data_IF_423783086064
#
_entry.id   IF_423783086064
#
_cell.length_a   1.000
_cell.length_b   1.000
_cell.length_c   1.000
_cell.angle_alpha   90.00
_cell.angle_beta   90.00
_cell.angle_gamma   90.00
#
_symmetry.space_group_name_H-M   'P 1'
#
loop_
_entity.id
_entity.type
_entity.pdbx_description
1 polymer ?
#
# COMPACT_ATOMS: atom_id res chain seq x y z
N UNK A 1 -10.29 2.96 -20.22
CA UNK A 1 -9.66 4.09 -20.09
C UNK A 1 -9.60 5.05 -19.26
N UNK A 2 -8.75 5.30 -18.75
CA UNK A 2 -8.91 5.91 -17.15
C UNK A 2 -9.58 6.98 -17.37
N UNK A 3 -10.48 7.57 -16.72
CA UNK A 3 -11.40 8.34 -16.66
C UNK A 3 -10.75 10.07 -16.52
N UNK A 4 -9.36 10.21 -15.77
CA UNK A 4 -8.55 11.00 -15.97
C UNK A 4 -7.20 10.91 -16.73
N UNK A 5 -6.84 12.11 -17.62
CA UNK A 5 -5.46 11.04 -18.88
C UNK A 5 -4.33 11.68 -17.64
N UNK A 6 -3.51 10.29 -18.00
CA UNK A 6 -2.29 9.99 -17.21
C UNK A 6 -1.49 11.01 -17.94
N UNK A 7 -0.47 11.67 -17.49
CA UNK A 7 0.36 12.10 -18.35
C UNK A 7 1.70 11.45 -18.89
N UNK A 8 2.53 11.61 -19.60
CA UNK A 8 3.75 11.15 -19.72
C UNK A 8 5.05 11.60 -18.46
N UNK A 9 5.92 11.29 -17.83
CA UNK A 9 6.78 11.41 -16.61
C UNK A 9 7.21 13.38 -17.27
N UNK A 10 7.61 13.17 -18.49
CA UNK A 10 8.36 14.83 -18.97
C UNK A 10 7.01 15.61 -18.80
N UNK A 11 5.65 15.28 -19.39
CA UNK A 11 4.62 16.51 -19.20
C UNK A 11 4.04 16.55 -17.89
N UNK A 12 4.53 15.86 -16.74
CA UNK A 12 4.30 16.45 -15.06
C UNK A 12 4.66 17.85 -15.32
N UNK A 13 3.70 18.41 -14.06
CA UNK A 13 4.45 19.86 -13.64
C UNK A 13 6.04 19.59 -12.89
N UNK A 14 6.71 20.78 -13.35
CA UNK A 14 8.31 20.83 -12.95
C UNK A 14 8.23 20.46 -11.54
N UNK A 15 6.82 20.82 -10.44
CA UNK A 15 7.40 20.79 -9.29
C UNK A 15 6.99 19.61 -9.12
N UNK A 16 6.38 18.45 -9.49
CA UNK A 16 6.18 17.32 -9.55
C UNK A 16 7.51 16.42 -9.74
N UNK A 17 8.24 16.95 -10.30
CA UNK A 17 9.38 16.19 -11.15
C UNK A 17 10.36 15.79 -10.15
N UNK A 18 10.88 16.01 -9.66
CA UNK A 18 11.91 15.66 -8.41
C UNK A 18 11.74 14.25 -7.98
N UNK A 19 10.37 14.21 -7.21
CA UNK A 19 9.35 12.94 -7.00
C UNK A 19 9.31 11.86 -7.69
N UNK A 20 8.82 12.26 -9.21
CA UNK A 20 9.06 11.51 -10.21
C UNK A 20 10.05 10.73 -10.39
N UNK A 21 11.38 11.65 -10.49
CA UNK A 21 12.68 10.87 -10.55
C UNK A 21 12.84 9.62 -9.30
N UNK A 22 12.89 10.30 -8.19
CA UNK A 22 12.82 9.79 -6.86
C UNK A 22 12.44 7.87 -7.01
N UNK A 23 11.14 8.14 -7.72
CA UNK A 23 10.16 6.66 -8.19
C UNK A 23 10.89 5.92 -9.25
N UNK A 24 11.80 6.94 -9.94
CA UNK A 24 12.41 5.90 -11.34
C UNK A 24 13.67 5.57 -10.66
N UNK A 25 14.41 6.10 -9.99
CA UNK A 25 15.35 5.49 -9.17
C UNK A 25 14.97 4.02 -8.38
N UNK A 26 14.03 4.41 -7.90
CA UNK A 26 13.78 2.74 -6.67
C UNK A 26 13.21 1.44 -7.60
N UNK A 27 12.23 2.14 -8.60
CA UNK A 27 11.30 1.20 -8.98
C UNK A 27 12.13 0.66 -10.81
N UNK A 28 13.34 1.68 -11.34
CA UNK A 28 13.24 1.64 -12.50
C UNK A 28 12.46 1.76 -13.55
N UNK A 29 11.60 2.52 -13.44
CA UNK A 29 10.50 3.02 -14.12
C UNK A 29 9.28 4.43 -13.34
N UNK A 30 8.69 4.83 -13.79
CA UNK A 30 7.22 5.81 -13.10
C UNK A 30 6.08 5.05 -13.48
N UNK A 31 5.46 4.41 -12.15
CA UNK A 31 3.77 3.49 -12.49
C UNK A 31 3.03 4.80 -12.69
N UNK A 32 2.27 4.27 -13.63
CA UNK A 32 0.59 5.40 -13.64
C UNK A 32 0.23 5.88 -12.62
N UNK A 33 0.09 5.19 -11.25
CA UNK A 33 -0.27 5.95 -9.96
C UNK A 33 0.42 7.25 -9.86
N UNK A 34 1.70 7.39 -9.95
CA UNK A 34 2.50 8.22 -9.72
C UNK A 34 2.38 9.42 -10.64
N UNK A 35 2.52 8.99 -11.68
CA UNK A 35 1.70 10.15 -13.11
C UNK A 35 0.95 10.45 -12.99
N UNK A 36 -0.04 9.82 -12.81
CA UNK A 36 -2.03 10.41 -12.06
C UNK A 36 -1.60 10.94 -11.16
N UNK A 37 -0.55 11.18 -9.83
CA UNK A 37 -0.59 11.83 -8.54
C UNK A 37 0.31 13.33 -8.95
N UNK A 38 0.78 13.27 -10.16
CA UNK A 38 1.69 14.06 -10.39
C UNK A 38 0.76 15.33 -10.99
N UNK A 39 -0.14 15.11 -11.79
CA UNK A 39 -1.45 16.47 -12.15
C UNK A 39 -1.49 17.33 -11.07
N UNK A 40 -1.25 16.63 -9.89
CA UNK A 40 -1.41 17.46 -8.20
C UNK A 40 -0.15 17.93 -7.38
N UNK A 41 0.97 19.01 -7.61
CA UNK A 41 2.06 18.88 -7.06
C UNK A 41 1.60 18.56 -5.65
N UNK A 42 1.03 18.97 -5.12
CA UNK A 42 0.66 19.18 -3.19
C UNK A 42 -0.27 17.74 -3.37
N UNK A 43 -0.76 16.79 -4.15
CA UNK A 43 -1.24 15.68 -3.99
C UNK A 43 -0.15 14.61 -3.36
N UNK A 44 0.82 14.83 -4.74
CA UNK A 44 1.89 13.73 -4.73
C UNK A 44 2.91 14.03 -3.69
N UNK A 45 3.30 14.97 -3.35
CA UNK A 45 3.77 15.85 -2.59
C UNK A 45 3.76 15.46 -0.91
N UNK A 46 2.13 15.38 -0.79
CA UNK A 46 1.84 15.16 0.28
C UNK A 46 2.13 13.43 0.64
N UNK A 47 1.38 12.49 -0.23
CA UNK A 47 1.39 11.15 -0.30
C UNK A 47 3.03 10.98 -0.12
N UNK A 48 4.04 11.58 -1.07
CA UNK A 48 5.48 11.08 -0.82
C UNK A 48 6.13 11.69 0.35
N UNK A 49 5.75 12.37 1.46
CA UNK A 49 6.07 13.01 2.64
C UNK A 49 5.68 11.92 3.59
N UNK A 50 4.34 11.60 3.72
CA UNK A 50 3.95 10.41 4.43
C UNK A 50 4.48 9.07 4.13
N UNK A 51 4.50 8.94 3.23
CA UNK A 51 5.29 7.58 2.79
C UNK A 51 6.81 7.72 3.13
N UNK A 52 7.29 8.36 2.71
CA UNK A 52 8.80 8.22 3.41
C UNK A 52 9.12 8.84 4.79
N UNK A 53 8.16 9.19 5.55
CA UNK A 53 8.02 9.41 6.87
C UNK A 53 7.90 7.51 7.22
N UNK A 54 6.55 6.94 6.74
CA UNK A 54 6.09 5.61 7.66
C UNK A 54 6.90 4.36 7.23
N UNK A 55 8.38 4.57 6.42
CA UNK A 55 9.20 3.78 5.70
C UNK A 55 10.06 3.41 6.57
N UNK A 56 10.44 3.93 7.87
CA UNK A 56 11.15 4.40 8.38
C UNK A 56 10.60 3.71 9.86
N UNK A 57 9.49 3.13 9.98
CA UNK A 57 8.88 2.44 11.35
C UNK A 57 9.07 1.33 11.60
N UNK A 58 7.91 0.50 10.76
CA UNK A 58 7.65 -1.02 10.97
C UNK A 58 8.66 -1.36 9.55
N UNK A 59 9.07 -2.94 10.17
CA UNK A 59 9.87 -3.73 9.14
C UNK A 59 9.36 -3.50 7.54
N UNK A 60 10.31 -3.46 6.65
CA UNK A 60 9.46 -3.67 5.65
C UNK A 60 8.49 -5.11 4.76
N UNK A 61 8.48 -6.16 5.68
CA UNK A 61 7.67 -7.10 5.65
C UNK A 61 6.34 -7.08 6.06
N UNK A 62 6.05 -6.27 7.36
CA UNK A 62 5.13 -6.14 7.95
C UNK A 62 4.67 -4.97 7.24
N UNK A 63 5.09 -3.71 6.68
CA UNK A 63 5.04 -2.74 5.64
C UNK A 63 3.73 -3.71 4.32
N UNK A 64 4.38 -4.32 3.85
CA UNK A 64 3.90 -4.75 2.61
C UNK A 64 3.05 -5.82 2.56
N UNK A 65 3.06 -6.53 3.92
CA UNK A 65 2.00 -7.77 4.62
C UNK A 65 0.75 -6.60 4.67
N UNK A 66 0.77 -5.06 5.31
CA UNK A 66 -0.42 -4.06 5.33
C UNK A 66 -1.19 -3.67 4.22
N UNK A 67 0.07 -3.16 3.25
CA UNK A 67 0.15 -3.21 1.71
C UNK A 67 -1.22 -3.70 1.36
N UNK A 68 -0.81 -5.13 1.11
CA UNK A 68 -1.06 -6.58 0.32
C UNK A 68 -3.18 -6.52 0.89
N UNK A 69 -2.76 -6.85 2.43
CA UNK A 69 -4.15 -7.03 2.62
C UNK A 69 -5.20 -5.32 2.70
N UNK A 70 -4.49 -4.26 2.65
CA UNK A 70 -5.33 -3.34 2.48
C UNK A 70 -5.90 -3.06 1.22
N UNK A 71 -4.73 -3.79 0.09
CA UNK A 71 -5.12 -3.79 -1.03
C UNK A 71 -6.27 -4.74 -1.55
N UNK A 72 -6.42 -5.72 -1.12
CA UNK A 72 -7.41 -7.05 -1.15
C UNK A 72 -8.77 -6.22 -0.29
N UNK A 73 -8.92 -6.15 0.89
CA UNK A 73 -9.79 -5.41 1.33
C UNK A 73 -10.76 -4.52 0.91
N UNK A 74 -10.28 -3.40 0.40
CA UNK A 74 -10.65 -2.48 -1.01
C UNK A 74 -10.77 -2.65 -2.30
N UNK A 75 -10.47 -4.22 -2.52
CA UNK A 75 -10.47 -4.27 -4.15
C UNK A 75 -9.69 -3.55 -4.97
N UNK A 76 -9.00 -3.19 -4.84
CA UNK A 76 -7.56 -2.55 -5.71
C UNK A 76 -7.13 -3.18 -6.29
N UNK A 77 -7.29 -3.49 -7.75
CA UNK A 77 -6.45 -4.56 -8.64
C UNK A 77 -5.18 -4.10 -9.04
N UNK A 78 -4.65 -2.60 -9.28
CA UNK A 78 -3.83 -1.76 -9.11
C UNK A 78 -2.67 -2.21 -8.22
N UNK A 79 -3.25 -1.99 -7.03
CA UNK A 79 -2.51 -1.67 -5.92
C UNK A 79 -2.03 -2.96 -5.49
N UNK A 80 -2.93 -4.26 -5.38
CA UNK A 80 -2.13 -5.85 -5.82
C UNK A 80 -1.40 -6.00 -6.38
N UNK A 81 -1.70 -5.65 -7.40
CA UNK A 81 -0.52 -5.88 -8.41
C UNK A 81 0.72 -5.13 -8.26
N UNK A 82 0.84 -3.98 -7.65
CA UNK A 82 2.35 -3.24 -7.54
C UNK A 82 2.60 -3.88 -6.01
N UNK A 83 1.58 -3.95 -5.41
CA UNK A 83 2.29 -4.51 -3.58
C UNK A 83 2.89 -6.03 -3.76
N UNK A 84 2.45 -6.83 -5.29
CA UNK A 84 2.37 -8.31 -5.24
C UNK A 84 4.19 -8.42 -5.89
N UNK A 85 4.20 -7.52 -6.88
CA UNK A 85 5.58 -7.03 -7.52
C UNK A 85 6.44 -6.62 -6.38
N UNK A 86 5.82 -4.93 -5.75
CA UNK A 86 7.49 -5.10 -4.84
C UNK A 86 8.14 -5.98 -3.53
N UNK A 87 6.61 -6.54 -3.11
CA UNK A 87 7.01 -7.86 -1.91
C UNK A 87 7.98 -8.64 -2.38
N UNK A 88 7.41 -8.79 -4.22
CA UNK A 88 8.22 -10.43 -4.72
C UNK A 88 9.80 -9.91 -5.36
N UNK A 89 10.13 -8.79 -5.89
CA UNK A 89 11.13 -8.34 -5.76
C UNK A 89 12.12 -7.31 -5.12
N UNK A 90 11.69 -6.63 -4.36
CA UNK A 90 12.39 -5.97 -3.72
C UNK A 90 12.59 -6.24 -2.03
N UNK A 91 11.26 -6.72 -1.54
CA UNK A 91 11.07 -7.24 -0.23
C UNK A 91 11.80 -8.78 -0.04
N UNK A 92 11.74 -9.44 -1.16
CA UNK A 92 11.96 -10.99 -1.49
C UNK A 92 10.94 -11.76 -0.07
N UNK A 93 9.81 -11.14 -0.43
CA UNK A 93 8.46 -12.34 0.52
C UNK A 93 8.24 -13.14 -0.25
N UNK A 94 8.50 -14.77 0.45
CA UNK A 94 8.01 -15.84 -0.52
C UNK A 94 6.40 -15.58 -1.25
N UNK A 95 5.98 -16.63 -2.14
CA UNK A 95 4.86 -16.49 -2.57
C UNK A 95 3.43 -17.12 -1.83
N UNK A 96 4.12 -18.09 -0.92
CA UNK A 96 2.98 -18.33 -0.11
C UNK A 96 2.32 -17.28 1.12
N UNK A 97 3.66 -16.35 1.47
CA UNK A 97 3.35 -15.63 2.84
C UNK A 97 2.93 -14.51 1.85
N UNK A 98 2.89 -13.72 0.72
CA UNK A 98 2.03 -12.72 -0.01
C UNK A 98 0.61 -13.27 -0.27
N UNK A 99 0.35 -14.86 -0.25
CA UNK A 99 -1.23 -15.18 -0.88
C UNK A 99 -1.49 -15.24 1.20
N UNK A 100 -0.97 -15.69 2.32
CA UNK A 100 -1.01 -14.88 3.30
C UNK A 100 -1.65 -13.71 3.76
N UNK A 101 -0.76 -12.45 3.59
CA UNK A 101 -0.67 -11.42 3.73
C UNK A 101 -2.28 -11.04 2.85
N UNK A 102 -2.30 -11.27 1.64
CA UNK A 102 -3.83 -10.82 0.81
C UNK A 102 -4.68 -11.13 1.63
N UNK A 103 -4.74 -12.61 2.86
CA UNK A 103 -5.98 -12.87 3.44
C UNK A 103 -6.18 -11.76 5.18
N UNK A 104 -5.15 -11.41 4.89
CA UNK A 104 -4.56 -10.72 6.72
C UNK A 104 -3.89 -11.24 7.51
N UNK A 105 -3.04 -12.52 6.74
CA UNK A 105 -2.87 -13.28 7.17
C UNK A 105 -0.95 -13.27 7.62
N UNK A 106 -0.44 -13.85 8.34
CA UNK A 106 1.10 -13.85 8.24
C UNK A 106 1.09 -15.57 9.20
N UNK A 107 2.58 -15.80 8.58
CA UNK A 107 3.32 -16.91 9.23
C UNK A 107 3.98 -16.61 10.83
N UNK A 108 4.40 -15.19 10.46
CA UNK A 108 5.32 -14.51 11.99
C UNK A 108 3.97 -14.02 12.89
N UNK A 109 4.03 -14.65 13.98
CA UNK A 109 2.62 -14.73 14.69
C UNK A 109 2.53 -12.85 15.26
N UNK A 110 3.54 -12.21 15.44
CA UNK A 110 3.50 -10.88 15.82
C UNK A 110 3.27 -9.86 14.43
N UNK A 111 3.74 -9.99 12.86
CA UNK A 111 3.05 -9.91 11.71
C UNK A 111 2.03 -10.09 11.65
N UNK A 112 1.28 -11.24 11.57
CA UNK A 112 -0.17 -11.87 12.00
C UNK A 112 -0.81 -10.42 12.44
N UNK A 113 -0.86 -10.03 13.71
CA UNK A 113 -1.69 -9.22 14.44
C UNK A 113 -1.75 -8.22 13.73
N UNK A 114 -0.15 -7.43 13.01
CA UNK A 114 -0.41 -6.00 12.12
C UNK A 114 -1.15 -5.90 11.06
N UNK A 115 -0.99 -7.25 10.38
CA UNK A 115 -1.33 -6.97 9.38
C UNK A 115 -3.08 -7.34 9.02
N UNK A 116 -3.51 -7.97 10.35
CA UNK A 116 -4.84 -8.52 11.02
C UNK A 116 -5.82 -7.05 11.06
N UNK A 117 -4.87 -6.75 11.86
CA UNK A 117 -5.26 -5.24 12.37
C UNK A 117 -5.49 -4.26 11.33
N UNK A 118 -4.46 -4.10 10.63
CA UNK A 118 -4.71 -3.07 9.60
C UNK A 118 -6.53 -3.54 8.69
N UNK A 119 -6.17 -4.37 8.05
CA UNK A 119 -7.44 -5.17 7.41
C UNK A 119 -8.66 -4.83 7.73
N UNK A 120 -8.83 -5.43 9.31
CA UNK A 120 -9.58 -4.74 10.06
C UNK A 120 -10.33 -3.06 10.04
N UNK A 121 -9.02 -2.70 10.24
CA UNK A 121 -9.72 -1.27 10.13
C UNK A 121 -10.39 -1.18 8.57
N UNK A 122 -9.63 -1.06 7.65
CA UNK A 122 -10.82 -0.96 6.35
C UNK A 122 -11.78 -1.56 6.55
N UNK A 123 -12.51 -2.99 6.98
CA UNK A 123 -13.36 -3.31 6.25
C UNK A 123 -14.16 -3.06 7.70
N UNK A 124 -14.09 -2.38 8.94
CA UNK A 124 -15.12 -1.94 9.87
C UNK A 124 -14.72 -0.25 10.21
N UNK A 125 -14.21 0.28 9.42
CA UNK A 125 -13.98 2.29 8.83
C UNK A 125 -12.99 2.44 10.49
N UNK A 126 -12.71 2.04 10.40
CA UNK A 126 -12.00 2.19 11.66
C UNK A 126 -12.20 1.80 13.30
N UNK A 127 -13.80 1.22 12.86
CA UNK A 127 -14.71 0.97 14.01
C UNK A 127 -14.10 -0.91 14.92
N UNK A 128 -12.61 -0.33 15.14
CA UNK A 128 -11.86 -1.85 15.77
C UNK A 128 -12.60 -1.86 17.17
N UNK A 129 -12.64 -2.97 17.75
CA UNK A 129 -13.42 -3.50 18.92
C UNK A 129 -11.92 -3.45 20.32
N UNK A 130 -11.87 -3.24 21.11
CA UNK A 130 -11.56 -3.33 22.27
C UNK A 130 -10.70 -4.61 22.18
N UNK A 131 -11.09 -6.00 21.81
CA UNK A 131 -10.14 -7.35 21.64
C UNK A 131 -9.54 -7.07 20.67
N UNK A 132 -10.07 -6.47 19.43
CA UNK A 132 -8.95 -6.48 18.11
C UNK A 132 -7.91 -5.22 18.31
N UNK A 133 -8.21 -4.26 19.44
CA UNK A 133 -6.83 -3.66 19.61
C UNK A 133 -6.02 -3.95 20.56
N UNK A 134 -6.76 -4.63 21.70
CA UNK A 134 -5.91 -5.50 22.70
C UNK A 134 -4.96 -6.43 22.38
N UNK A 135 -5.32 -7.21 21.48
CA UNK A 135 -5.21 -8.47 20.72
C UNK A 135 -3.29 -7.82 19.61
N UNK A 136 -3.70 -6.74 19.38
CA UNK A 136 -1.88 -5.86 18.65
C UNK A 136 -0.58 -5.25 19.59
N UNK A 137 -1.58 -5.39 20.46
CA UNK A 137 -0.98 -5.14 22.05
C UNK A 137 -0.37 -6.26 22.26
N UNK A 138 -0.87 -7.15 23.05
CA UNK A 138 -0.53 -8.34 23.32
C UNK A 138 0.41 -9.17 22.57
N UNK A 139 0.59 -9.20 20.93
CA UNK A 139 1.31 -9.22 20.30
C UNK A 139 3.07 -8.69 20.51
N UNK A 140 2.78 -7.53 21.10
CA UNK A 140 4.54 -6.70 20.87
C UNK A 140 4.26 -5.69 20.31
N UNK A 141 3.14 -5.27 19.95
CA UNK A 141 3.32 -3.69 19.48
C UNK A 141 2.73 -2.68 19.88
N UNK A 142 3.90 -1.97 20.30
CA UNK A 142 3.96 -0.45 20.72
C UNK A 142 2.73 0.45 20.52
N UNK A 143 2.31 1.43 21.66
CA UNK A 143 0.88 2.37 20.98
C UNK A 143 1.71 3.15 19.43
N UNK A 144 3.02 3.81 19.89
CA UNK A 144 3.56 4.49 18.17
C UNK A 144 3.56 3.29 17.28
N UNK A 145 3.59 2.29 17.29
CA UNK A 145 3.75 1.07 15.98
C UNK A 145 1.84 1.34 15.65
N UNK A 146 1.09 1.10 16.86
CA UNK A 146 -0.43 0.99 16.46
C UNK A 146 -0.66 2.78 15.17
N UNK A 147 -0.11 3.86 16.23
CA UNK A 147 -0.21 4.98 15.26
C UNK A 147 0.12 4.81 13.83
N UNK A 148 1.15 4.14 13.50
CA UNK A 148 2.04 4.08 12.54
C UNK A 148 1.04 3.18 11.64
N UNK A 149 0.61 1.96 12.01
CA UNK A 149 -0.10 0.61 11.15
C UNK A 149 -1.72 1.51 10.65
N UNK A 150 -2.07 2.37 11.72
CA UNK A 150 -3.54 3.14 11.30
C UNK A 150 -2.89 3.99 10.01
N UNK A 151 -2.31 5.27 10.46
CA UNK A 151 -1.23 5.82 9.32
C UNK A 151 -0.80 5.29 8.09
N UNK A 152 -0.33 4.47 8.04
CA UNK A 152 -0.08 3.26 6.53
C UNK A 152 -1.45 2.75 6.17
N UNK A 153 -2.32 2.28 6.96
CA UNK A 153 -3.55 1.84 6.30
C UNK A 153 -4.42 2.49 5.55
N UNK A 154 -4.12 3.81 6.56
CA UNK A 154 -4.91 5.14 5.07
C UNK A 154 -4.55 5.80 4.60
N UNK A 155 -3.05 5.56 4.31
CA UNK A 155 -2.28 5.88 3.22
C UNK A 155 -2.30 5.36 2.20
N UNK A 156 -2.73 3.55 1.57
CA UNK A 156 -2.65 2.78 1.45
C UNK A 156 -3.87 2.70 0.60
N UNK A 157 -4.95 2.82 1.48
CA UNK A 157 -6.54 3.20 1.17
C UNK A 157 -6.46 4.79 0.36
N UNK A 158 -6.06 5.84 0.49
CA UNK A 158 -5.30 6.84 -0.24
C UNK A 158 -5.42 6.37 -1.60
N UNK A 159 -4.35 5.44 -1.79
CA UNK A 159 -4.39 5.17 -3.29
C UNK A 159 -4.54 4.05 -3.85
N UNK A 160 -5.24 3.25 -3.01
CA UNK A 160 -6.25 2.32 -3.43
C UNK A 160 -7.96 3.05 -4.03
N UNK A 161 -8.75 4.24 -3.16
CA UNK A 161 -9.44 5.69 -4.11
C UNK A 161 -9.07 5.84 -5.14
N UNK A 162 -7.92 6.47 -5.29
CA UNK A 162 -7.20 7.09 -6.58
C UNK A 162 -7.03 5.77 -7.67
N UNK A 163 -6.85 4.84 -8.01
CA UNK A 163 -6.46 4.13 -8.87
C UNK A 163 -7.89 3.21 -8.88
N UNK A 164 -8.99 3.40 -7.45
CA UNK A 164 -10.47 2.65 -8.07
C UNK A 164 -11.40 3.82 -8.93
N UNK A 165 -11.30 5.21 -8.27
CA UNK A 165 -11.45 6.49 -8.59
C UNK A 165 -11.51 6.39 -10.04
N UNK A 166 -10.50 6.43 -10.56
CA UNK A 166 -9.90 6.94 -11.62
C UNK A 166 -9.87 6.07 -12.83
N UNK A 167 -10.13 4.59 -12.20
CA UNK A 167 -9.58 3.39 -13.08
C UNK A 167 -8.02 3.19 -13.81
N UNK A 168 -7.10 3.94 -12.68
CA UNK A 168 -5.94 3.66 -13.23
C UNK A 168 -5.42 2.03 -14.14
N UNK A 169 -4.82 2.58 -15.86
CA UNK A 169 -4.33 1.19 -15.90
C UNK A 169 -3.08 0.46 -15.55
N UNK A 170 -3.28 -1.03 -15.05
CA UNK A 170 -2.28 -1.28 -14.45
C UNK A 170 -1.05 -1.70 -15.18
N UNK A 171 0.32 -1.53 -14.95
CA UNK A 171 1.58 -1.27 -15.14
C UNK A 171 2.82 -2.22 -14.71
N UNK A 172 1.90 -2.78 -13.63
CA UNK A 172 2.64 -4.04 -13.00
C UNK A 172 2.04 -5.71 -13.73
N UNK A 173 2.73 -6.54 -13.72
CA UNK A 173 2.17 -8.08 -13.66
C UNK A 173 0.77 -8.15 -13.16
N UNK A 174 -0.46 -8.56 -13.23
CA UNK A 174 -1.35 -8.79 -13.37
C UNK A 174 -1.40 -10.19 -12.13
N UNK A 175 -2.10 -10.16 -10.80
CA UNK A 175 -2.12 -10.94 -10.03
C UNK A 175 -3.95 -11.08 -10.10
N UNK A 176 -4.24 -12.64 -10.30
CA UNK A 176 -5.47 -13.17 -9.90
C UNK A 176 -6.01 -12.99 -8.53
N UNK A 177 -7.36 -12.16 -8.45
CA UNK A 177 -7.73 -11.61 -6.85
C UNK A 177 -8.75 -13.41 -7.16
N UNK A 178 -8.84 -14.02 -7.78
CA UNK A 178 -9.35 -15.64 -7.46
C UNK A 178 -8.41 -16.43 -6.84
N UNK A 179 -7.11 -16.31 -7.27
CA UNK A 179 -6.02 -17.23 -6.44
C UNK A 179 -5.39 -17.26 -5.00
N UNK A 180 -6.61 -15.89 -4.27
CA UNK A 180 -5.77 -15.82 -2.66
C UNK A 180 -6.81 -16.71 -1.90
N UNK A 181 -7.34 -18.40 -2.64
CA UNK A 181 -7.65 -19.05 -1.47
C UNK A 181 -6.74 -19.89 -0.89
#
# INVERSE_FOLDING_TARGET
MPRIPIPGRDEAPAESQPILDNVNKTLGFVPNLQRLMSISPNALAGWAGLMGSLSKTLDVKTRDGIALAVSEADGCNYCLAAHSYISTNLAKIPPEEIALNRHGRSSDPKRQAAIAFAKTLIEKRGKVSDEEFTAVKAAGWTDANIVEMIALAAQFLLTNFMNNAVQTPIDFPEVDPAKAA
#
